data_IF_366691445422
#
_entry.id   IF_366691445422
#
_cell.length_a   1.000
_cell.length_b   1.000
_cell.length_c   1.000
_cell.angle_alpha   90.00
_cell.angle_beta   90.00
_cell.angle_gamma   90.00
#
_symmetry.space_group_name_H-M   'P 1'
#
loop_
_entity.id
_entity.type
_entity.pdbx_description
1 polymer ?
#
# COMPACT_ATOMS: atom_id res chain seq x y z
N UNK A 1 -0.01 -14.25 3.07
CA UNK A 1 -1.61 -14.35 4.51
C UNK A 1 -1.95 -15.82 3.94
N UNK A 2 -1.27 -16.64 2.87
CA UNK A 2 -1.69 -18.10 2.77
C UNK A 2 -1.62 -19.05 4.37
N UNK A 3 -0.25 -18.92 4.39
CA UNK A 3 0.40 -19.97 5.61
C UNK A 3 -0.07 -19.69 6.79
N UNK A 4 -1.05 -18.36 7.27
CA UNK A 4 -1.07 -18.49 8.79
C UNK A 4 -2.68 -19.08 8.59
N UNK A 5 -2.89 -19.44 10.13
CA UNK A 5 -3.73 -20.16 10.36
C UNK A 5 -4.76 -19.28 9.87
N UNK A 6 -5.42 -18.45 9.76
CA UNK A 6 -6.60 -17.05 9.00
C UNK A 6 -5.71 -16.44 8.27
N UNK A 7 -6.32 -16.02 7.24
CA UNK A 7 -6.05 -14.93 6.50
C UNK A 7 -5.76 -13.66 7.33
N UNK A 8 -4.58 -12.92 7.20
CA UNK A 8 -4.09 -11.85 7.99
C UNK A 8 -4.84 -10.40 7.56
N UNK A 9 -5.36 -9.91 8.10
CA UNK A 9 -5.24 -8.40 7.81
C UNK A 9 -4.13 -7.52 8.08
N UNK A 10 -3.42 -6.92 7.42
CA UNK A 10 -2.29 -6.25 7.68
C UNK A 10 -2.45 -5.46 6.37
N UNK A 11 -1.42 -4.13 6.63
CA UNK A 11 -1.00 -3.36 5.86
C UNK A 11 -0.47 -3.03 4.62
N UNK A 12 -1.07 -3.43 3.65
CA UNK A 12 0.00 -3.25 2.33
C UNK A 12 0.39 -1.68 1.88
N UNK A 13 1.57 -2.74 1.42
CA UNK A 13 2.92 -1.41 1.22
C UNK A 13 3.14 -2.29 -0.28
N UNK A 14 2.88 -1.42 -0.73
CA UNK A 14 3.32 -1.45 -2.77
C UNK A 14 4.66 -1.49 -2.85
N UNK A 15 5.07 -2.17 -2.78
CA UNK A 15 6.80 -2.52 -2.44
C UNK A 15 7.78 -2.32 -4.15
N UNK A 16 6.49 -2.72 -5.08
CA UNK A 16 7.07 -2.50 -6.47
C UNK A 16 7.11 -1.20 -6.82
N UNK A 17 5.86 -0.28 -6.56
CA UNK A 17 5.71 1.18 -6.41
C UNK A 17 7.03 2.02 -5.65
N UNK A 18 7.33 0.90 -4.54
CA UNK A 18 8.62 1.96 -4.04
C UNK A 18 9.43 1.76 -4.54
N UNK A 19 10.00 0.66 -4.79
CA UNK A 19 11.50 -0.16 -5.36
C UNK A 19 11.57 1.19 -7.08
N UNK A 20 10.67 0.98 -7.72
CA UNK A 20 10.51 2.03 -9.16
C UNK A 20 10.83 2.92 -8.56
N UNK A 21 10.41 4.16 -7.93
CA UNK A 21 10.25 5.38 -7.59
C UNK A 21 11.79 4.99 -6.87
N UNK A 22 12.04 4.89 -6.03
CA UNK A 22 13.71 4.96 -5.50
C UNK A 22 14.49 4.98 -6.66
N UNK A 23 14.49 4.02 -7.76
CA UNK A 23 15.23 3.34 -8.95
C UNK A 23 15.53 4.79 -9.55
N UNK A 24 14.16 5.52 -10.03
CA UNK A 24 14.20 6.55 -10.59
C UNK A 24 14.87 7.69 -9.93
N UNK A 25 14.56 7.94 -8.46
CA UNK A 25 15.09 8.97 -7.78
C UNK A 25 16.90 8.61 -7.93
N UNK A 26 17.12 7.50 -8.02
CA UNK A 26 18.69 7.27 -8.11
C UNK A 26 19.08 8.02 -9.42
N UNK A 27 18.58 7.42 -10.50
CA UNK A 27 18.69 7.78 -11.85
C UNK A 27 18.67 9.09 -12.27
N UNK A 28 17.37 10.00 -11.25
CA UNK A 28 17.22 11.56 -11.56
C UNK A 28 18.43 12.40 -11.11
N UNK A 29 18.86 12.03 -9.96
CA UNK A 29 20.05 11.91 -8.92
C UNK A 29 21.17 12.38 -10.00
N UNK A 30 21.75 10.86 -10.54
CA UNK A 30 23.02 10.99 -11.20
C UNK A 30 22.42 12.02 -12.53
N UNK A 31 21.23 12.39 -13.21
CA UNK A 31 21.21 12.88 -14.17
C UNK A 31 20.85 14.74 -13.73
N UNK A 32 21.58 14.91 -12.37
CA UNK A 32 21.51 16.26 -11.95
C UNK A 32 20.15 17.16 -11.60
N UNK A 33 18.85 16.25 -11.87
CA UNK A 33 17.72 16.95 -11.33
C UNK A 33 17.76 16.44 -9.93
N UNK A 34 16.74 17.76 -9.42
CA UNK A 34 16.85 17.74 -7.76
C UNK A 34 15.57 17.07 -7.89
N UNK A 35 15.46 16.56 -6.77
CA UNK A 35 14.78 15.24 -6.47
C UNK A 35 14.25 15.88 -4.23
N UNK A 36 13.26 15.27 -4.10
CA UNK A 36 12.82 15.12 -2.79
C UNK A 36 13.82 14.44 -1.44
N UNK A 37 13.89 15.05 -0.35
CA UNK A 37 15.14 14.16 0.41
C UNK A 37 14.06 12.71 1.19
N UNK A 38 12.95 13.51 1.25
CA UNK A 38 12.11 12.55 2.04
C UNK A 38 10.74 12.65 1.03
N UNK A 39 9.78 11.69 0.68
CA UNK A 39 8.63 11.33 0.20
C UNK A 39 8.40 10.02 1.13
N UNK A 40 6.82 10.19 1.24
CA UNK A 40 5.68 9.35 2.11
C UNK A 40 4.37 8.90 1.25
N UNK A 41 4.82 7.81 1.31
CA UNK A 41 3.73 7.10 0.56
C UNK A 41 2.71 6.43 1.16
N UNK A 42 1.58 6.46 0.68
CA UNK A 42 0.08 6.34 1.68
C UNK A 42 -0.44 4.48 1.48
N UNK A 43 -0.18 3.81 2.45
CA UNK A 43 -0.35 2.89 2.26
C UNK A 43 -2.26 2.47 2.63
N UNK A 44 -1.78 0.99 2.18
CA UNK A 44 -3.13 0.44 2.39
C UNK A 44 -3.69 -0.35 3.63
N UNK A 45 -4.65 -0.84 4.34
CA UNK A 45 -5.23 -1.71 4.83
C UNK A 45 -6.15 -2.55 4.28
N UNK A 46 -5.65 -4.08 4.69
CA UNK A 46 -6.44 -4.57 3.76
C UNK A 46 -6.66 -5.94 4.78
N UNK A 47 -8.67 -5.37 5.00
CA UNK A 47 -9.09 -6.50 5.75
C UNK A 47 -9.02 -7.91 5.31
N UNK A 48 -9.00 -8.96 6.52
CA UNK A 48 -9.25 -9.84 6.66
C UNK A 48 -9.52 -10.80 7.77
N UNK A 49 -9.78 -12.05 7.80
CA UNK A 49 -10.54 -12.38 8.93
C UNK A 49 -9.81 -12.34 10.18
N UNK A 50 -8.24 -11.94 10.24
CA UNK A 50 -7.67 -12.51 11.40
C UNK A 50 -7.76 -11.00 12.69
N UNK A 51 -8.72 -10.10 12.39
CA UNK A 51 -8.87 -8.80 12.70
C UNK A 51 -10.53 -9.22 13.56
N UNK A 52 -11.20 -10.27 13.22
CA UNK A 52 -12.52 -9.87 13.77
C UNK A 52 -13.30 -9.48 13.18
N UNK A 53 -13.21 -8.20 12.29
CA UNK A 53 -14.01 -7.81 11.22
C UNK A 53 -15.06 -8.70 10.27
N UNK A 54 -16.07 -8.20 10.53
CA UNK A 54 -17.25 -8.62 9.84
C UNK A 54 -16.92 -7.88 8.24
N UNK A 55 -16.60 -8.35 7.43
CA UNK A 55 -16.76 -7.90 5.79
C UNK A 55 -18.10 -7.27 5.70
N UNK A 56 -18.24 -5.50 5.69
CA UNK A 56 -19.22 -5.36 5.70
C UNK A 56 -19.78 -5.77 3.77
N UNK A 57 -20.69 -6.38 3.81
CA UNK A 57 -21.14 -6.80 1.83
C UNK A 57 -21.01 -5.14 1.59
N UNK A 58 -20.22 -4.38 0.82
CA UNK A 58 -20.34 -3.52 -0.05
C UNK A 58 -21.79 -3.25 -0.95
N UNK A 59 -23.30 -2.96 -0.18
CA UNK A 59 -24.36 -3.07 -1.18
C UNK A 59 -24.79 -1.91 -0.17
N UNK A 60 -24.25 -0.54 -0.07
CA UNK A 60 -25.21 0.81 -0.11
C UNK A 60 -24.90 1.77 -1.30
N UNK A 61 -25.84 1.62 -2.51
CA UNK A 61 -26.21 3.04 -3.39
C UNK A 61 -25.62 4.01 -2.35
N UNK A 62 -25.01 5.13 -2.75
CA UNK A 62 -24.48 6.67 -2.15
C UNK A 62 -26.05 7.16 -3.49
N UNK A 63 -27.00 7.46 -2.44
CA UNK A 63 -27.94 8.52 -2.49
C UNK A 63 -28.31 9.40 -1.45
N UNK A 64 -27.34 10.83 -1.83
CA UNK A 64 -28.21 12.05 -1.47
C UNK A 64 -27.00 13.07 -2.03
#
# INVERSE_FOLDING_TARGET
AKFATSPLTTIKQDAFKIGKLAAQIVVNRIEGKEQPNRMILNPELIIRESCGSKKKSTKSKRKA
#
